data_IF_175113539449
#
_entry.id   IF_175113539449
#
_cell.length_a   1.000
_cell.length_b   1.000
_cell.length_c   1.000
_cell.angle_alpha   90.00
_cell.angle_beta   90.00
_cell.angle_gamma   90.00
#
_symmetry.space_group_name_H-M   'P 1'
#
loop_
_entity.id
_entity.type
_entity.pdbx_description
1 polymer ?
#
# COMPACT_ATOMS: atom_id res chain seq x y z
N UNK A 1 -12.51 2.01 -5.15
CA UNK A 1 -11.38 1.41 -5.61
C UNK A 1 -11.18 0.71 -6.75
N UNK A 2 -10.22 0.76 -7.99
CA UNK A 2 -10.16 0.16 -9.23
C UNK A 2 -9.37 -1.14 -9.09
N UNK A 3 -8.40 -1.46 -8.24
CA UNK A 3 -7.76 -2.51 -8.21
C UNK A 3 -8.12 -3.72 -7.21
N UNK A 4 -8.88 -2.84 -6.79
CA UNK A 4 -9.62 -3.80 -5.21
C UNK A 4 -8.62 -3.42 -4.00
N UNK A 5 -7.49 -2.65 -3.92
CA UNK A 5 -7.29 -2.41 -2.52
C UNK A 5 -8.16 -1.59 -1.82
N UNK A 6 -7.60 -0.39 -0.61
CA UNK A 6 -8.42 0.23 0.24
C UNK A 6 -7.81 1.50 -0.31
N UNK A 7 -8.42 2.59 -0.25
CA UNK A 7 -7.49 3.80 -0.59
C UNK A 7 -8.03 4.95 0.56
N UNK A 8 -8.69 4.57 1.55
CA UNK A 8 -8.75 5.20 3.09
C UNK A 8 -8.09 4.34 4.00
N UNK A 9 -6.62 4.42 4.62
CA UNK A 9 -6.02 4.03 6.00
C UNK A 9 -4.64 4.53 5.91
N UNK A 10 -3.92 3.74 6.80
CA UNK A 10 -2.25 3.30 6.58
C UNK A 10 -1.66 2.83 5.59
N UNK A 11 -2.55 2.05 4.93
CA UNK A 11 -2.48 1.09 3.95
C UNK A 11 -3.18 1.89 2.75
N UNK A 12 -2.42 2.88 1.93
CA UNK A 12 -3.24 3.51 0.94
C UNK A 12 -2.07 3.27 -0.36
N UNK A 13 -1.01 3.15 -0.11
CA UNK A 13 0.06 2.69 -1.28
C UNK A 13 -0.06 0.84 -1.89
N UNK A 14 -0.31 0.93 -3.17
CA UNK A 14 -0.57 -0.43 -3.64
C UNK A 14 0.88 -0.93 -4.11
N UNK A 15 1.78 -0.17 -3.94
CA UNK A 15 3.23 -0.29 -4.37
C UNK A 15 4.16 -1.12 -2.86
N UNK A 16 3.48 -0.34 -1.68
CA UNK A 16 4.41 -0.59 -0.21
C UNK A 16 3.36 -1.65 0.50
N UNK A 17 2.27 -1.20 -0.06
CA UNK A 17 1.02 -2.21 0.86
C UNK A 17 1.09 -1.86 2.58
N UNK A 18 1.71 -3.03 3.06
CA UNK A 18 1.95 -3.15 4.68
C UNK A 18 2.88 -2.94 4.74
N UNK A 19 4.01 -3.14 3.92
CA UNK A 19 5.29 -1.66 4.24
C UNK A 19 5.15 -0.99 4.14
N UNK A 20 4.54 0.37 5.17
CA UNK A 20 4.24 1.88 5.43
C UNK A 20 4.71 1.89 7.12
N UNK A 21 5.29 2.96 6.64
CA UNK A 21 5.60 4.06 7.81
C UNK A 21 4.77 5.23 8.17
N UNK A 22 2.90 4.79 7.66
CA UNK A 22 2.12 5.88 7.60
C UNK A 22 2.08 6.19 9.21
N UNK A 23 2.11 7.57 9.71
CA UNK A 23 1.39 8.13 10.93
C UNK A 23 0.33 9.30 10.71
N UNK A 24 -0.16 9.31 12.25
CA UNK A 24 -0.88 10.61 12.52
C UNK A 24 -0.28 11.87 12.66
N UNK A 25 -0.98 13.01 11.77
CA UNK A 25 -0.24 14.12 11.98
C UNK A 25 -0.62 14.52 13.61
N UNK A 26 -0.24 15.28 14.72
CA UNK A 26 -0.35 14.99 16.16
C UNK A 26 -1.38 16.13 16.27
N UNK A 27 -1.76 17.77 15.07
CA UNK A 27 -2.48 18.04 15.51
C UNK A 27 -3.96 17.82 14.74
N UNK A 28 -3.60 17.36 13.23
CA UNK A 28 -5.04 17.34 12.39
C UNK A 28 -5.30 15.93 12.14
N UNK A 29 -5.16 14.70 13.01
CA UNK A 29 -5.05 12.82 13.50
C UNK A 29 -5.06 12.59 12.07
N UNK A 30 -5.72 13.20 10.77
CA UNK A 30 -4.70 13.28 9.43
C UNK A 30 -3.80 11.88 9.21
N UNK A 31 -3.90 10.99 8.98
CA UNK A 31 -2.62 9.94 8.37
C UNK A 31 -1.78 10.89 7.24
N UNK A 32 -0.78 10.77 7.17
CA UNK A 32 0.45 11.05 6.41
C UNK A 32 1.14 9.69 6.48
N UNK A 33 2.16 9.94 4.95
CA UNK A 33 3.40 8.71 4.78
C UNK A 33 3.99 10.35 4.29
N UNK A 34 3.78 11.79 4.73
CA UNK A 34 5.28 11.91 4.71
C UNK A 34 6.69 11.61 4.71
N UNK A 35 7.60 12.18 3.79
CA UNK A 35 9.26 11.71 4.34
C UNK A 35 9.38 10.26 2.99
N UNK A 36 8.07 9.61 3.02
CA UNK A 36 8.41 7.77 3.09
C UNK A 36 8.62 7.17 2.10
N UNK A 37 8.73 8.82 0.53
CA UNK A 37 9.17 8.07 -0.58
C UNK A 37 10.36 8.44 -0.88
N UNK A 38 11.17 8.92 0.00
CA UNK A 38 12.76 9.04 0.08
C UNK A 38 13.99 7.67 0.04
N UNK A 39 12.48 6.63 0.47
CA UNK A 39 13.54 5.40 -0.09
C UNK A 39 13.40 4.88 -1.20
N UNK A 40 12.57 5.05 -2.00
CA UNK A 40 13.14 4.85 -3.29
C UNK A 40 14.09 5.53 -4.55
N UNK A 41 14.78 6.97 -3.44
CA UNK A 41 15.60 7.49 -3.76
C UNK A 41 16.83 6.79 -4.50
N UNK A 42 18.11 7.07 -4.98
CA UNK A 42 19.00 6.27 -4.98
C UNK A 42 19.81 6.35 -3.89
N UNK A 43 20.59 5.50 -3.80
CA UNK A 43 21.37 5.45 -2.73
C UNK A 43 22.71 6.40 -2.34
N UNK A 44 22.85 6.99 -3.06
CA UNK A 44 24.20 8.31 -2.48
C UNK A 44 23.45 9.75 -3.20
N UNK A 45 21.76 10.06 -2.93
CA UNK A 45 21.15 10.78 -3.37
C UNK A 45 21.08 12.23 -1.59
N UNK A 46 21.93 12.80 -1.69
CA UNK A 46 21.66 13.86 -0.70
C UNK A 46 20.65 14.02 -0.41
N UNK A 47 19.53 14.02 -1.09
CA UNK A 47 18.26 14.03 -0.24
C UNK A 47 17.91 12.91 0.60
N UNK A 48 18.66 11.62 0.92
CA UNK A 48 18.05 11.17 1.88
C UNK A 48 18.94 11.06 2.93
N UNK A 49 19.67 12.13 3.10
CA UNK A 49 21.00 12.27 4.25
C UNK A 49 20.22 13.53 4.89
N UNK A 50 19.24 14.59 3.85
CA UNK A 50 18.80 15.64 4.37
C UNK A 50 17.76 15.94 5.87
N UNK A 51 18.14 16.69 6.85
CA UNK A 51 17.62 16.62 8.21
C UNK A 51 16.44 17.71 8.44
N UNK A 52 16.71 18.65 7.11
CA UNK A 52 15.91 20.25 7.38
C UNK A 52 14.77 20.24 6.49
N UNK A 53 14.91 19.72 4.73
CA UNK A 53 14.05 19.46 4.07
C UNK A 53 12.88 18.79 4.04
N UNK A 54 12.89 17.88 5.32
CA UNK A 54 12.14 16.17 5.70
C UNK A 54 11.90 16.42 7.50
N UNK A 55 11.19 15.45 7.89
CA UNK A 55 11.30 14.89 9.13
C UNK A 55 12.47 15.37 9.40
N UNK A 56 11.94 16.14 10.81
CA UNK A 56 13.10 16.49 11.26
C UNK A 56 14.30 15.73 11.88
N UNK A 57 15.51 15.72 12.18
CA UNK A 57 16.74 14.81 12.28
C UNK A 57 16.08 12.94 11.95
N UNK A 58 15.54 13.13 10.60
CA UNK A 58 15.77 11.75 10.26
C UNK A 58 16.51 11.58 8.72
N UNK A 59 17.04 10.45 8.56
CA UNK A 59 18.12 10.50 7.63
C UNK A 59 17.68 9.01 7.30
N UNK A 60 17.61 8.77 5.96
CA UNK A 60 17.12 7.60 5.17
C UNK A 60 17.49 7.00 3.99
N UNK A 61 19.08 6.40 4.37
CA UNK A 61 20.44 6.41 3.84
C UNK A 61 20.00 4.52 4.13
N UNK A 62 19.86 4.00 4.87
CA UNK A 62 19.77 2.36 4.65
C UNK A 62 17.98 1.90 4.83
N UNK A 63 17.23 2.77 4.21
CA UNK A 63 16.18 2.63 4.27
C UNK A 63 15.32 2.23 2.53
N UNK A 64 15.56 0.97 2.52
CA UNK A 64 15.36 0.63 1.15
C UNK A 64 13.53 -0.17 1.20
N UNK A 65 13.27 0.37 -0.07
CA UNK A 65 11.63 -0.24 -0.04
C UNK A 65 12.28 -1.69 -0.08
N UNK A 66 10.84 -2.19 0.31
CA UNK A 66 10.61 -3.53 -0.28
C UNK A 66 10.37 -3.74 -1.54
N UNK A 67 10.54 -5.04 -2.26
CA UNK A 67 10.74 -5.70 -3.58
C UNK A 67 9.00 -5.22 -3.94
N UNK A 68 8.93 -4.76 -5.10
CA UNK A 68 7.84 -4.04 -6.02
C UNK A 68 7.59 -5.55 -6.22
N UNK A 69 6.05 -5.93 -5.66
CA UNK A 69 5.46 -6.99 -6.05
C UNK A 69 4.86 -6.77 -7.64
N UNK A 70 5.29 -8.20 -7.98
CA UNK A 70 5.04 -7.72 -10.08
C UNK A 70 3.34 -7.90 -9.98
N UNK A 71 2.51 -7.90 -10.53
CA UNK A 71 1.34 -8.18 -10.95
C UNK A 71 1.11 -9.74 -10.62
N UNK A 72 1.51 -10.58 -10.66
CA UNK A 72 1.34 -12.21 -10.70
C UNK A 72 1.56 -12.04 -8.83
N UNK A 73 2.04 -12.01 -8.06
CA UNK A 73 2.67 -11.99 -6.81
C UNK A 73 1.58 -11.30 -6.11
N UNK A 74 0.98 -10.19 -6.62
CA UNK A 74 -0.43 -9.24 -6.86
C UNK A 74 -1.29 -10.60 -6.49
N UNK A 75 -1.54 -11.09 -7.74
CA UNK A 75 -2.61 -11.48 -8.25
C UNK A 75 -3.05 -12.77 -6.69
N UNK A 76 -1.71 -13.82 -7.31
CA UNK A 76 -1.96 -15.01 -6.50
C UNK A 76 -1.96 -14.69 -4.89
N UNK A 77 -2.30 -13.01 -4.11
CA UNK A 77 -2.71 -13.14 -3.05
C UNK A 77 -3.80 -12.62 -2.85
N UNK A 78 -4.30 -11.99 -3.62
CA UNK A 78 -5.70 -12.21 -3.80
C UNK A 78 -6.42 -13.53 -3.90
N UNK A 79 -5.96 -14.41 -4.84
CA UNK A 79 -6.50 -15.16 -4.82
C UNK A 79 -6.25 -16.28 -3.83
N UNK A 80 -5.16 -16.47 -2.96
CA UNK A 80 -4.89 -16.81 -1.35
C UNK A 80 -5.98 -16.21 -0.43
N UNK A 81 -6.41 -14.77 -0.54
CA UNK A 81 -7.46 -14.66 0.70
C UNK A 81 -8.86 -15.07 -0.33
N UNK A 82 -9.13 -16.01 -1.10
CA UNK A 82 -10.55 -16.39 -1.22
C UNK A 82 -11.24 -15.10 -1.55
N UNK A 83 -10.67 -14.37 -2.22
CA UNK A 83 -11.86 -13.16 -2.03
C UNK A 83 -13.07 -13.29 -3.68
N UNK A 84 -13.93 -13.49 -3.48
CA UNK A 84 -15.31 -13.60 -4.15
C UNK A 84 -14.80 -12.13 -5.72
N UNK A 85 -14.68 -12.60 -6.64
CA UNK A 85 -14.71 -11.52 -7.57
C UNK A 85 -16.14 -10.76 -7.40
N UNK A 86 -15.95 -9.68 -7.97
CA UNK A 86 -17.16 -8.34 -7.95
C UNK A 86 -18.28 -8.53 -8.38
N UNK A 87 -18.39 -9.77 -9.54
CA UNK A 87 -19.44 -9.77 -10.13
C UNK A 87 -20.29 -10.93 -9.77
N UNK A 88 -19.80 -11.76 -8.78
CA UNK A 88 -20.99 -13.13 -7.79
C UNK A 88 -21.77 -11.90 -7.44
N UNK A 89 -22.84 -12.69 -6.84
CA UNK A 89 -23.79 -12.10 -6.16
C UNK A 89 -23.30 -12.87 -4.09
N UNK A 90 -23.71 -11.32 -3.72
CA UNK A 90 -22.96 -11.58 -2.20
C UNK A 90 -21.18 -11.39 -1.96
N UNK A 91 -20.89 -10.89 -2.89
CA UNK A 91 -19.29 -10.74 -3.19
C UNK A 91 -18.93 -9.99 -1.99
N UNK A 92 -20.07 -8.72 -1.38
CA UNK A 92 -19.38 -7.36 -0.76
C UNK A 92 -19.00 -8.10 0.93
N UNK A 93 -20.55 -8.72 1.05
CA UNK A 93 -20.63 -9.10 2.42
C UNK A 93 -19.34 -10.37 2.73
N UNK A 94 -19.35 -11.44 2.01
CA UNK A 94 -18.60 -12.35 1.80
C UNK A 94 -16.85 -11.74 2.14
N UNK A 95 -16.40 -10.81 1.12
CA UNK A 95 -15.46 -9.83 0.99
C UNK A 95 -14.87 -9.03 2.32
N UNK A 96 -16.36 -8.75 2.92
CA UNK A 96 -16.11 -7.57 3.88
C UNK A 96 -15.50 -9.01 5.51
N UNK A 97 -16.04 -9.93 5.47
CA UNK A 97 -15.58 -10.73 6.24
C UNK A 97 -14.18 -11.11 6.14
N UNK A 98 -13.90 -11.69 5.14
CA UNK A 98 -12.61 -11.94 4.41
C UNK A 98 -11.54 -11.17 4.69
N UNK A 99 -11.82 -10.09 4.09
CA UNK A 99 -10.70 -8.50 4.43
C UNK A 99 -10.21 -7.95 5.66
N UNK A 100 -10.79 -8.17 6.59
CA UNK A 100 -10.29 -8.24 8.17
C UNK A 100 -8.76 -8.55 8.14
N UNK A 101 -7.99 -7.27 8.73
CA UNK A 101 -6.55 -7.19 8.62
C UNK A 101 -5.60 -7.13 7.47
N UNK A 102 -6.05 -7.09 6.21
CA UNK A 102 -5.77 -6.56 4.91
C UNK A 102 -6.31 -5.43 4.42
N UNK A 103 -5.32 -5.24 3.35
CA UNK A 103 -5.33 -3.66 2.56
C UNK A 103 -6.86 -3.79 1.87
N UNK A 104 -6.97 -5.40 1.30
CA UNK A 104 -7.82 -6.24 -0.09
C UNK A 104 -9.35 -6.01 0.35
N UNK A 105 -10.01 -5.02 -0.49
CA UNK A 105 -11.15 -5.47 -0.07
C UNK A 105 -12.32 -5.63 -1.29
N UNK A 106 -12.18 -6.28 -2.02
CA UNK A 106 -12.72 -7.15 -3.63
C UNK A 106 -11.31 -7.62 -4.13
N UNK A 107 -11.94 -8.25 -4.91
CA UNK A 107 -10.99 -9.05 -6.41
C UNK A 107 -12.24 -8.23 -7.54
N UNK A 108 -10.79 -7.44 -7.58
CA UNK A 108 -11.45 -6.74 -8.79
C UNK A 108 -11.22 -7.08 -10.49
N UNK A 109 -12.88 -6.78 -11.35
CA UNK A 109 -12.25 -7.62 -13.10
C UNK A 109 -11.04 -7.43 -13.84
N UNK A 110 -10.59 -6.31 -12.78
CA UNK A 110 -9.44 -5.83 -13.81
C UNK A 110 -8.11 -7.26 -13.95
N UNK A 111 -7.67 -8.14 -13.13
CA UNK A 111 -7.21 -8.79 -12.70
C UNK A 111 -8.08 -10.19 -13.85
N UNK A 112 -8.63 -10.04 -14.37
CA UNK A 112 -9.07 -11.00 -15.52
C UNK A 112 -8.67 -9.88 -16.88
N UNK A 113 -8.58 -9.28 -17.02
CA UNK A 113 -7.84 -8.60 -18.40
C UNK A 113 -6.92 -9.23 -18.76
N UNK A 114 -6.82 -9.00 -20.16
CA UNK A 114 -5.56 -9.54 -21.34
C UNK A 114 -5.33 -7.95 -21.05
N UNK A 115 -3.91 -7.84 -20.91
CA UNK A 115 -2.71 -7.21 -20.74
C UNK A 115 -1.75 -7.64 -21.82
#
# INVERSE_FOLDING_TARGET
>A
MLSGWITHSKMTCLYCMDDTKAFQLHHGRKTSWFDYHRRFLPQNSKLKADKKGFMRAKVVINDEPSLIRCGEEILMEIESLLLMKVTKIGADAKNAEIAKGSGWRKRSILWDLLY
#
